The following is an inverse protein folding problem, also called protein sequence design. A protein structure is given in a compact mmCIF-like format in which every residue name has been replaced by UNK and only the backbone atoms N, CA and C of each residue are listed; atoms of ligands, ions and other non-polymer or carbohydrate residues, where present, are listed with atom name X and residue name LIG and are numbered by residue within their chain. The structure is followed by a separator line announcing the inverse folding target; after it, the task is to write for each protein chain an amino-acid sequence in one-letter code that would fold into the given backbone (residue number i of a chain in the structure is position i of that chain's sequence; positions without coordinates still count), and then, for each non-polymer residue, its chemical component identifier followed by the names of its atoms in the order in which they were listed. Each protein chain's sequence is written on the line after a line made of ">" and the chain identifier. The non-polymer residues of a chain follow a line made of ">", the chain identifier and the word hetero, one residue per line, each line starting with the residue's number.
data_IF_885389512674
#
_entry.id   IF_885389512674
#
_cell.length_a   1.000
_cell.length_b   1.000
_cell.length_c   1.000
_cell.angle_alpha   90.00
_cell.angle_beta   90.00
_cell.angle_gamma   90.00
#
_symmetry.space_group_name_H-M   'P 1'
#
loop_
_entity.id
_entity.type
_entity.pdbx_description
1 polymer ?
#
# COMPACT_ATOMS: atom_id res chain seq x y z
N UNK A 1 2.32 18.89 25.72
CA UNK A 1 2.77 17.27 25.07
C UNK A 1 2.60 16.59 23.70
N UNK A 2 3.28 16.10 23.34
CA UNK A 2 3.07 16.15 21.90
C UNK A 2 2.41 14.69 21.09
N UNK A 3 1.66 14.78 20.58
CA UNK A 3 1.15 13.62 20.27
C UNK A 3 1.65 12.87 18.79
N UNK A 4 2.23 11.80 19.00
CA UNK A 4 2.55 11.81 17.38
C UNK A 4 1.64 10.42 17.03
N UNK A 5 1.00 11.12 15.88
CA UNK A 5 0.42 10.07 14.85
C UNK A 5 1.05 9.44 14.24
N UNK A 6 0.88 8.34 14.13
CA UNK A 6 1.89 7.48 13.45
C UNK A 6 1.02 7.60 12.02
N UNK A 7 1.32 7.24 10.83
CA UNK A 7 0.90 7.59 9.45
C UNK A 7 0.88 5.70 9.37
N UNK A 8 -0.40 5.94 8.65
CA UNK A 8 -0.44 4.37 8.26
C UNK A 8 -0.02 4.26 6.78
N UNK A 9 0.24 3.35 5.83
CA UNK A 9 -0.02 2.63 4.97
C UNK A 9 -0.53 1.43 4.22
N UNK A 10 -1.74 1.78 3.52
CA UNK A 10 -2.64 0.86 3.33
C UNK A 10 -2.40 0.96 2.15
N UNK A 11 -2.83 -0.22 1.22
CA UNK A 11 -3.05 -1.09 -0.07
C UNK A 11 -4.38 -1.52 -0.48
N UNK A 12 -5.01 -1.16 -1.17
CA UNK A 12 -6.17 -1.55 -2.11
C UNK A 12 -5.79 -2.01 -3.15
N UNK A 13 -6.69 -3.34 -2.97
CA UNK A 13 -6.38 -4.54 -4.13
C UNK A 13 -7.57 -5.31 -4.65
N UNK A 14 -8.06 -5.23 -5.42
CA UNK A 14 -9.58 -6.28 -5.50
C UNK A 14 -10.28 -5.51 -4.79
N UNK A 15 -10.83 -4.71 -4.68
CA UNK A 15 -12.08 -4.15 -3.41
C UNK A 15 -11.35 -4.76 -2.11
N UNK A 16 -10.06 -4.89 -1.79
CA UNK A 16 -9.94 -5.41 -0.68
C UNK A 16 -8.89 -4.38 -0.17
N UNK A 17 -9.12 -3.60 1.35
CA UNK A 17 -8.13 -3.03 1.99
C UNK A 17 -7.11 -3.76 2.68
N UNK A 18 -5.79 -3.31 2.36
CA UNK A 18 -4.70 -4.11 3.59
C UNK A 18 -3.91 -2.84 4.24
N UNK A 19 -3.77 -2.96 5.66
CA UNK A 19 -2.62 -2.37 6.02
C UNK A 19 -1.18 -2.93 6.03
N UNK A 20 -0.49 -2.16 5.48
CA UNK A 20 1.18 -2.51 5.23
C UNK A 20 1.94 -2.56 6.97
N UNK A 21 2.27 -3.50 7.00
CA UNK A 21 3.49 -3.57 8.42
C UNK A 21 4.24 -2.65 8.02
N UNK A 22 4.88 -2.73 9.04
CA UNK A 22 6.07 -2.03 9.40
C UNK A 22 7.65 -3.00 8.54
N UNK A 23 7.64 -3.86 9.17
CA UNK A 23 8.29 -4.50 8.58
C UNK A 23 8.74 -4.99 7.11
N UNK A 24 7.49 -5.01 6.36
CA UNK A 24 6.99 -5.25 5.10
C UNK A 24 7.51 -3.92 4.51
N UNK A 25 7.99 -4.33 3.08
CA UNK A 25 8.28 -3.30 1.99
C UNK A 25 7.54 -3.63 1.23
N UNK A 26 7.06 -2.41 0.15
CA UNK A 26 6.00 -2.47 -0.46
C UNK A 26 5.74 -3.59 -1.66
N UNK A 27 7.40 -3.55 -1.91
CA UNK A 27 7.36 -4.45 -3.36
C UNK A 27 7.29 -6.11 -2.64
N UNK A 28 8.13 -6.31 -1.51
CA UNK A 28 7.57 -7.53 -0.39
C UNK A 28 5.70 -7.86 -0.38
N UNK A 29 5.18 -7.01 -0.09
CA UNK A 29 4.07 -6.78 -0.42
C UNK A 29 2.80 -7.14 -1.33
N UNK A 30 3.66 -6.52 -2.68
CA UNK A 30 3.12 -6.44 -3.86
C UNK A 30 3.25 -8.09 -4.21
N UNK A 31 4.15 -8.68 -3.58
CA UNK A 31 4.10 -10.01 -4.21
C UNK A 31 3.51 -10.88 -3.62
N UNK A 32 3.71 -10.71 -2.27
CA UNK A 32 2.50 -11.59 -1.40
C UNK A 32 1.24 -11.56 -2.19
N UNK A 33 0.82 -10.30 -2.66
CA UNK A 33 -0.36 -10.35 -3.44
C UNK A 33 -0.62 -10.55 -4.73
N UNK A 34 0.67 -11.95 -5.09
CA UNK A 34 0.80 -12.47 -6.49
C UNK A 34 1.15 -11.42 -7.52
N UNK A 35 1.27 -10.42 -7.43
CA UNK A 35 1.79 -8.76 -8.43
C UNK A 35 3.61 -9.04 -8.05
N UNK A 36 4.18 -8.73 -9.04
CA UNK A 36 5.52 -8.41 -9.25
C UNK A 36 5.72 -6.95 -8.44
N UNK A 37 6.95 -6.98 -7.82
CA UNK A 37 7.58 -6.05 -7.35
C UNK A 37 7.93 -4.70 -7.80
N UNK A 38 7.90 -5.29 -9.06
CA UNK A 38 8.07 -4.01 -10.18
C UNK A 38 6.63 -3.26 -10.80
N UNK A 39 5.49 -3.65 -10.22
CA UNK A 39 4.01 -3.29 -10.44
C UNK A 39 4.27 -1.69 -10.06
N UNK A 40 3.27 -0.69 -11.02
CA UNK A 40 3.22 0.42 -10.78
C UNK A 40 2.42 0.94 -9.66
N UNK A 41 2.73 1.42 -8.74
CA UNK A 41 1.33 1.90 -7.46
C UNK A 41 1.00 3.52 -7.40
N UNK A 42 -0.23 3.41 -7.23
CA UNK A 42 -0.71 5.13 -7.55
C UNK A 42 -0.87 5.24 -5.90
N UNK A 43 0.02 6.55 -5.47
CA UNK A 43 -0.21 6.61 -4.08
C UNK A 43 -1.31 7.80 -4.19
N UNK A 44 -2.19 7.57 -3.32
CA UNK A 44 -2.64 9.21 -2.58
C UNK A 44 -2.92 9.26 -1.07
N UNK A 45 -2.61 10.60 -0.95
CA UNK A 45 -2.34 11.08 0.81
C UNK A 45 -4.05 11.24 1.38
N UNK A 46 -3.74 10.47 2.47
CA UNK A 46 -5.33 10.52 2.94
C UNK A 46 -4.66 11.08 4.35
N UNK A 47 -6.41 11.73 4.94
CA UNK A 47 -6.13 11.52 6.41
C UNK A 47 -5.47 10.58 7.43
N UNK A 48 -5.26 9.36 7.25
CA UNK A 48 -4.20 8.64 7.88
C UNK A 48 -3.39 8.00 7.64
N UNK A 49 -2.99 8.77 6.31
CA UNK A 49 -1.98 8.26 6.02
C UNK A 49 -1.76 8.41 4.50
N UNK A 50 -1.35 6.70 3.74
CA UNK A 50 -1.06 6.65 2.48
C UNK A 50 -2.00 5.39 1.78
N UNK A 51 -2.51 6.08 0.64
CA UNK A 51 -3.67 4.37 -0.17
C UNK A 51 -2.43 4.31 -0.93
N UNK A 52 -2.18 2.98 -1.40
CA UNK A 52 -1.73 2.55 -2.12
C UNK A 52 -2.24 1.30 -3.45
N UNK A 53 -2.76 2.20 -4.49
CA UNK A 53 -3.22 1.15 -5.15
C UNK A 53 -2.50 0.35 -6.96
N UNK A 54 -2.37 -0.71 -6.24
CA UNK A 54 -1.34 -1.02 -7.66
C UNK A 54 -2.02 -1.08 -8.68
N UNK A 55 -1.56 -0.74 -9.85
CA UNK A 55 -2.23 -0.74 -11.37
C UNK A 55 -1.74 -1.81 -12.12
N UNK A 56 -2.28 -2.82 -12.00
CA UNK A 56 -2.58 -4.06 -13.15
C UNK A 56 -2.80 -3.32 -13.92
N UNK A 57 -2.03 -3.85 -15.36
CA UNK A 57 -1.93 -3.54 -16.69
C UNK A 57 -2.88 -5.43 -16.73
N UNK A 58 -4.17 -5.08 -18.09
CA UNK A 58 -4.10 -5.88 -18.25
C UNK A 58 -4.20 -5.99 -19.90
N UNK A 59 -3.47 -6.94 -20.78
CA UNK A 59 -3.98 -7.12 -22.12
C UNK A 59 -5.17 -7.89 -22.15
#
# INVERSE_FOLDING_TARGET
>A
METITKKTVSVEFEGKRYVLPDAVTIGMFLVQLGLSEDTPVKMTITKDGFLLVPQVLKN
#
